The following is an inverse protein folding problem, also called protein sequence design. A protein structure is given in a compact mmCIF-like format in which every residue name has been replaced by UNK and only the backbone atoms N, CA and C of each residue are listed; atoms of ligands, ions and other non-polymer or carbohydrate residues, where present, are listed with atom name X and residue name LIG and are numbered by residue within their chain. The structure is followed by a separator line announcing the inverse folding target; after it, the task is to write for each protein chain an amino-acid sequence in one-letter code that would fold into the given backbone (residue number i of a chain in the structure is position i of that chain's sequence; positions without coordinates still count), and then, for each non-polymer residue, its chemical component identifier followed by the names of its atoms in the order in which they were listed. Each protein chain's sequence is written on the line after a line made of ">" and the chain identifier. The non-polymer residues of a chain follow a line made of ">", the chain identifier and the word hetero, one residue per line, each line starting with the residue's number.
data_IF_354982050352
#
_entry.id   IF_354982050352
#
_cell.length_a   1.000
_cell.length_b   1.000
_cell.length_c   1.000
_cell.angle_alpha   90.00
_cell.angle_beta   90.00
_cell.angle_gamma   90.00
#
_symmetry.space_group_name_H-M   'P 1'
#
loop_
_entity.id
_entity.type
_entity.pdbx_description
1 polymer ?
#
# COMPACT_ATOMS: atom_id res chain seq x y z
N UNK A 1 -20.40 -21.66 4.13
CA UNK A 1 -20.79 -23.18 4.22
C UNK A 1 -21.82 -23.42 3.25
N UNK A 2 -22.56 -22.51 3.08
CA UNK A 2 -23.50 -23.24 1.56
C UNK A 2 -23.10 -22.83 0.60
N UNK A 3 -21.77 -21.67 0.19
CA UNK A 3 -21.36 -22.13 -1.46
C UNK A 3 -19.96 -23.18 -1.48
N UNK A 4 -19.87 -23.61 -0.13
CA UNK A 4 -18.37 -24.38 0.18
C UNK A 4 -18.79 -25.83 0.12
N UNK A 5 -20.72 -26.10 0.28
CA UNK A 5 -21.01 -27.95 0.60
C UNK A 5 -20.74 -28.14 1.99
N UNK A 6 -19.94 -27.24 2.81
CA UNK A 6 -19.47 -27.90 3.89
C UNK A 6 -20.11 -27.27 5.24
N UNK A 7 -20.48 -28.36 6.23
CA UNK A 7 -21.05 -27.65 7.59
C UNK A 7 -19.78 -27.51 8.18
N UNK A 8 -20.53 -26.86 9.33
CA UNK A 8 -19.52 -26.11 10.49
C UNK A 8 -18.73 -27.03 11.47
N UNK A 9 -19.59 -28.08 11.49
CA UNK A 9 -19.03 -29.64 12.30
C UNK A 9 -17.46 -30.22 11.37
N UNK A 10 -17.67 -29.87 9.65
CA UNK A 10 -16.52 -30.41 9.18
C UNK A 10 -15.45 -29.40 9.09
N UNK A 11 -15.33 -28.78 9.65
CA UNK A 11 -14.07 -27.32 9.72
C UNK A 11 -12.77 -27.88 10.92
N UNK A 12 -11.61 -28.43 10.39
CA UNK A 12 -10.60 -28.67 11.30
C UNK A 12 -10.01 -27.46 12.24
N UNK A 13 -10.19 -26.67 11.55
CA UNK A 13 -9.67 -25.29 12.29
C UNK A 13 -10.15 -24.20 12.05
N UNK A 14 -9.94 -22.85 12.71
CA UNK A 14 -10.38 -21.57 12.47
C UNK A 14 -8.97 -20.83 12.30
N UNK A 15 -8.91 -20.13 11.11
CA UNK A 15 -7.56 -19.21 10.75
C UNK A 15 -8.15 -17.56 10.46
N UNK A 16 -7.41 -16.34 11.41
CA UNK A 16 -7.93 -15.20 11.35
C UNK A 16 -7.05 -14.12 11.40
N UNK A 17 -7.12 -13.09 10.25
CA UNK A 17 -5.86 -12.39 10.73
C UNK A 17 -5.65 -11.47 11.91
N UNK A 18 -4.11 -11.71 12.74
CA UNK A 18 -4.43 -11.22 13.75
C UNK A 18 -3.32 -10.12 13.84
N UNK A 19 -3.41 -9.34 13.03
CA UNK A 19 -2.20 -8.17 12.92
C UNK A 19 -0.87 -8.35 11.92
N UNK A 20 -0.72 -7.22 11.59
CA UNK A 20 -1.04 -5.61 11.76
C UNK A 20 -2.54 -5.28 11.05
N UNK A 21 -2.72 -4.39 11.22
CA UNK A 21 -4.10 -3.75 10.76
C UNK A 21 -4.65 -2.99 11.49
N UNK A 22 -5.52 -1.95 11.06
CA UNK A 22 -6.81 -1.38 11.60
C UNK A 22 -7.43 -2.08 12.77
N UNK A 23 -6.96 -1.28 14.35
CA UNK A 23 -7.44 -1.96 15.40
C UNK A 23 -8.66 -2.67 15.95
N UNK A 24 -9.62 -1.95 15.58
CA UNK A 24 -10.92 -1.71 15.36
C UNK A 24 -11.28 -3.61 14.23
N UNK A 25 -11.03 -3.39 13.61
CA UNK A 25 -11.55 -3.95 12.42
C UNK A 25 -10.54 -5.73 12.92
N UNK A 26 -9.78 -5.68 13.80
CA UNK A 26 -8.71 -6.94 14.13
C UNK A 26 -9.49 -7.39 15.06
N UNK A 27 -10.01 -6.63 15.90
CA UNK A 27 -10.34 -6.65 17.48
C UNK A 27 -12.11 -7.41 16.83
N UNK A 28 -12.79 -7.78 16.25
CA UNK A 28 -13.83 -7.82 16.16
C UNK A 28 -13.79 -8.83 15.33
N UNK A 29 -13.12 -9.39 14.08
CA UNK A 29 -12.09 -10.35 13.17
C UNK A 29 -11.88 -11.51 14.40
N UNK A 30 -11.25 -10.88 14.87
CA UNK A 30 -10.22 -12.06 16.43
C UNK A 30 -11.45 -12.20 17.44
N UNK A 31 -12.05 -11.40 17.17
CA UNK A 31 -13.47 -11.85 18.78
C UNK A 31 -14.36 -12.83 18.23
N UNK A 32 -14.95 -12.66 17.15
CA UNK A 32 -15.89 -13.43 16.20
C UNK A 32 -15.26 -15.24 16.33
N UNK A 33 -14.13 -14.77 15.49
CA UNK A 33 -13.46 -16.26 15.17
C UNK A 33 -12.86 -17.18 16.56
N UNK A 34 -12.33 -16.59 17.51
CA UNK A 34 -12.33 -16.76 19.19
C UNK A 34 -13.68 -17.31 19.23
N UNK A 35 -14.54 -16.74 19.54
CA UNK A 35 -16.21 -17.17 19.42
C UNK A 35 -16.64 -18.66 18.58
N UNK A 36 -15.83 -18.64 17.65
CA UNK A 36 -16.50 -19.71 16.81
C UNK A 36 -15.47 -21.05 17.17
N UNK A 37 -14.01 -20.98 16.91
CA UNK A 37 -13.06 -21.75 17.30
C UNK A 37 -13.78 -22.14 18.86
N UNK A 38 -14.56 -21.47 19.98
CA UNK A 38 -14.53 -21.60 21.14
C UNK A 38 -16.03 -22.93 21.03
N UNK A 39 -16.81 -22.36 19.98
CA UNK A 39 -18.09 -23.08 19.88
C UNK A 39 -17.93 -24.53 19.38
N UNK A 40 -17.03 -24.78 18.19
CA UNK A 40 -16.97 -26.11 17.74
C UNK A 40 -15.71 -26.44 18.18
N UNK A 41 -15.26 -26.21 19.70
CA UNK A 41 -14.01 -26.97 20.28
C UNK A 41 -12.82 -27.14 18.66
N UNK A 42 -12.68 -26.53 17.91
CA UNK A 42 -11.72 -26.25 17.09
C UNK A 42 -10.34 -25.55 17.68
N UNK A 43 -8.96 -25.61 16.91
CA UNK A 43 -7.77 -24.80 17.27
C UNK A 43 -8.06 -23.41 16.43
N UNK A 44 -7.08 -22.55 17.05
CA UNK A 44 -7.48 -20.84 16.40
C UNK A 44 -6.03 -20.96 15.73
N UNK A 45 -6.09 -20.61 14.66
CA UNK A 45 -4.87 -19.45 14.52
C UNK A 45 -4.57 -18.41 13.93
N UNK A 46 -3.72 -17.55 14.17
CA UNK A 46 -3.28 -16.39 14.43
C UNK A 46 -2.62 -15.92 12.85
N UNK A 47 -3.40 -15.34 11.26
CA UNK A 47 -2.14 -14.79 10.72
C UNK A 47 -1.36 -13.71 10.72
N UNK A 48 -0.49 -13.52 10.10
CA UNK A 48 0.22 -12.20 10.09
C UNK A 48 -0.41 -11.91 8.57
N UNK A 49 -1.04 -10.41 8.70
CA UNK A 49 -1.44 -9.78 7.61
C UNK A 49 -0.52 -9.77 6.35
N UNK A 50 0.47 -9.22 6.73
CA UNK A 50 1.40 -9.19 5.63
C UNK A 50 2.44 -10.32 4.93
N UNK A 51 2.27 -11.02 5.82
CA UNK A 51 2.50 -12.95 5.38
C UNK A 51 1.38 -13.40 4.13
N UNK A 52 0.40 -13.26 4.47
CA UNK A 52 -0.85 -13.51 3.68
C UNK A 52 -1.20 -12.92 2.30
N UNK A 53 -0.38 -11.37 2.45
CA UNK A 53 0.02 -11.17 0.87
C UNK A 53 0.90 -11.88 0.16
N UNK A 54 1.80 -12.19 0.90
CA UNK A 54 3.03 -13.21 0.26
C UNK A 54 2.11 -14.15 -0.33
N UNK A 55 1.45 -14.85 0.50
CA UNK A 55 1.45 -16.02 0.66
C UNK A 55 0.38 -16.43 -0.51
N UNK A 56 -0.07 -15.19 -1.00
CA UNK A 56 -1.62 -15.50 -1.99
C UNK A 56 -0.40 -15.78 -3.39
N UNK A 57 0.21 -15.77 -3.57
CA UNK A 57 1.24 -16.67 -4.47
C UNK A 57 1.51 -18.25 -4.36
N UNK A 58 1.45 -18.44 -3.07
CA UNK A 58 1.80 -19.86 -2.96
C UNK A 58 0.68 -20.79 -3.30
N UNK A 59 -1.08 -19.75 -3.41
CA UNK A 59 -2.41 -20.72 -3.92
C UNK A 59 -2.51 -20.13 -5.55
N UNK A 60 -1.89 -19.47 -5.91
CA UNK A 60 -2.61 -18.71 -7.23
C UNK A 60 -1.77 -19.75 -8.18
N UNK A 61 -3.25 -20.33 -9.44
CA UNK A 61 -2.68 -21.23 -10.05
C UNK A 61 -1.97 -20.94 -11.65
N UNK A 62 -1.79 -19.65 -12.01
CA UNK A 62 -0.93 -18.93 -12.91
C UNK A 62 0.66 -19.19 -12.53
N UNK A 63 0.98 -18.92 -11.42
CA UNK A 63 2.36 -18.50 -11.24
C UNK A 63 2.60 -20.28 -10.85
N UNK A 64 4.67 -19.74 -10.92
CA UNK A 64 4.72 -20.95 -10.53
C UNK A 64 5.52 -21.47 -8.72
N UNK A 65 5.05 -20.74 -8.31
CA UNK A 65 4.99 -20.51 -6.92
C UNK A 65 5.94 -19.49 -5.93
N UNK A 66 5.45 -19.29 -5.47
CA UNK A 66 6.67 -18.80 -4.49
C UNK A 66 8.07 -19.01 -4.37
N UNK A 67 9.22 -18.58 -4.84
CA UNK A 67 10.72 -19.49 -4.40
C UNK A 67 10.88 -18.61 -3.61
N UNK A 68 11.63 -19.49 -2.45
CA UNK A 68 12.30 -18.82 -1.68
C UNK A 68 14.19 -19.24 -1.57
N UNK A 69 14.73 -18.16 -1.25
CA UNK A 69 14.28 -17.34 -0.43
C UNK A 69 13.97 -15.83 -1.69
N UNK A 70 13.40 -14.99 -1.09
CA UNK A 70 12.90 -13.94 -2.24
C UNK A 70 12.46 -12.81 -1.08
N UNK A 71 12.51 -11.85 -2.17
CA UNK A 71 11.92 -10.26 -1.43
C UNK A 71 10.61 -9.38 -2.47
N UNK A 72 10.34 -9.06 -1.53
CA UNK A 72 8.81 -8.71 -1.39
C UNK A 72 8.45 -7.08 -1.10
N UNK A 73 7.78 -6.41 -2.13
CA UNK A 73 7.68 -4.76 -2.10
C UNK A 73 6.28 -5.17 -1.73
N UNK A 74 5.97 -4.67 -0.49
CA UNK A 74 4.56 -4.46 -0.31
C UNK A 74 3.89 -3.06 0.04
N UNK A 75 3.05 -2.53 -1.03
CA UNK A 75 2.45 -1.02 -1.22
C UNK A 75 1.40 -1.09 -1.53
N UNK A 76 0.50 -0.05 -0.66
CA UNK A 76 -0.75 -0.16 -0.13
C UNK A 76 -0.89 0.98 0.32
N UNK A 77 -2.80 1.41 0.74
CA UNK A 77 -3.16 2.34 1.27
C UNK A 77 -2.31 2.36 3.17
N UNK A 78 -1.84 1.61 3.68
CA UNK A 78 -1.82 1.56 4.65
C UNK A 78 -0.19 1.14 5.13
N UNK A 79 0.14 0.70 3.99
CA UNK A 79 1.93 -0.40 4.27
C UNK A 79 2.57 0.09 3.25
N UNK A 80 3.89 0.60 3.24
CA UNK A 80 4.68 0.45 1.98
C UNK A 80 6.59 -0.19 2.91
N UNK A 81 6.66 -1.26 2.58
CA UNK A 81 7.01 -2.55 3.31
C UNK A 81 8.43 -3.40 1.95
N UNK A 82 9.52 -3.31 2.57
CA UNK A 82 9.94 -4.42 1.99
C UNK A 82 10.32 -5.85 2.74
N UNK A 83 10.11 -6.62 2.78
CA UNK A 83 10.26 -7.92 3.21
C UNK A 83 11.02 -8.95 2.92
N UNK A 84 12.38 -9.35 3.33
CA UNK A 84 12.66 -11.22 2.75
C UNK A 84 12.15 -12.01 3.52
N UNK A 85 11.72 -13.28 2.61
CA UNK A 85 10.75 -14.34 2.55
C UNK A 85 11.67 -15.20 2.87
N UNK A 86 12.07 -16.11 4.35
CA UNK A 86 12.89 -17.33 3.63
C UNK A 86 11.73 -18.20 3.54
N UNK A 87 10.92 -18.06 4.70
CA UNK A 87 9.56 -19.14 4.68
C UNK A 87 8.29 -18.30 5.16
N UNK A 88 7.45 -18.56 4.52
CA UNK A 88 5.92 -18.10 4.61
C UNK A 88 5.28 -17.96 6.18
N UNK A 89 5.73 -19.19 6.65
CA UNK A 89 5.37 -19.06 8.09
C UNK A 89 6.60 -18.52 8.99
N UNK A 90 7.40 -18.90 9.47
CA UNK A 90 7.90 -18.22 10.07
C UNK A 90 9.60 -17.71 9.59
N UNK A 91 9.83 -17.45 8.51
CA UNK A 91 11.39 -16.67 8.38
C UNK A 91 10.76 -15.59 7.66
N UNK A 92 10.03 -14.59 8.40
CA UNK A 92 9.60 -12.94 7.16
C UNK A 92 10.55 -11.88 8.19
N UNK A 93 11.69 -11.52 7.08
CA UNK A 93 12.19 -10.07 8.22
C UNK A 93 12.24 -9.36 7.39
N UNK A 94 11.56 -8.24 8.11
CA UNK A 94 11.19 -6.65 7.98
C UNK A 94 12.51 -6.02 7.37
N UNK A 95 13.27 -5.89 6.29
CA UNK A 95 14.19 -4.74 5.82
C UNK A 95 13.84 -3.38 5.73
N UNK A 96 12.96 -2.80 5.34
CA UNK A 96 12.41 -1.55 5.48
C UNK A 96 10.52 -1.21 5.16
N UNK A 97 10.69 0.02 5.78
CA UNK A 97 9.61 -0.08 5.84
C UNK A 97 9.08 1.94 5.66
N UNK A 98 8.27 2.28 4.90
CA UNK A 98 7.95 3.86 5.20
C UNK A 98 8.06 4.36 6.78
N UNK A 99 8.61 5.66 6.71
CA UNK A 99 8.74 5.92 8.25
C UNK A 99 8.26 7.14 8.55
N UNK A 100 7.11 7.84 7.63
CA UNK A 100 5.57 8.47 7.67
C UNK A 100 4.37 7.75 6.59
N UNK A 101 4.53 8.37 6.13
CA UNK A 101 2.88 8.03 5.02
C UNK A 101 3.47 7.08 4.68
N UNK A 102 2.72 6.16 4.18
CA UNK A 102 2.47 5.08 2.55
C UNK A 102 2.43 5.48 1.17
N UNK A 103 2.98 4.69 0.67
CA UNK A 103 2.96 5.50 -0.85
C UNK A 103 1.25 5.74 -1.13
N UNK A 104 0.35 4.60 -1.16
CA UNK A 104 -1.10 5.06 -1.31
C UNK A 104 -1.88 5.70 -0.61
N UNK A 105 -1.28 6.13 0.87
CA UNK A 105 -1.78 7.26 1.51
C UNK A 105 -1.16 8.16 1.03
N UNK A 106 0.27 9.17 0.65
CA UNK A 106 0.25 9.99 -0.27
C UNK A 106 -0.33 10.36 -1.58
N UNK A 107 -0.65 9.08 -2.45
CA UNK A 107 -1.42 9.32 -3.29
C UNK A 107 -3.11 10.17 -2.93
N UNK A 108 -3.74 9.26 -2.24
CA UNK A 108 -4.95 9.48 -1.52
C UNK A 108 -4.98 11.20 -1.18
N UNK A 109 -3.50 11.41 -0.05
CA UNK A 109 -3.91 12.68 0.09
C UNK A 109 -3.73 14.04 -0.85
N UNK A 110 -2.71 13.48 -1.62
CA UNK A 110 -2.14 14.29 -3.23
C UNK A 110 -3.57 14.38 -3.97
N UNK A 111 -4.35 13.05 -4.52
CA UNK A 111 -5.27 13.23 -4.94
C UNK A 111 -6.33 14.31 -4.44
N UNK A 112 -6.76 14.28 -3.21
CA UNK A 112 -7.80 14.98 -2.68
C UNK A 112 -7.28 16.23 -2.57
N UNK A 113 -6.05 16.89 -2.82
CA UNK A 113 -5.90 18.46 -2.79
C UNK A 113 -6.45 18.81 -4.08
N UNK A 114 -5.60 17.58 -4.94
CA UNK A 114 -6.10 18.27 -6.45
C UNK A 114 -7.58 17.99 -6.66
N UNK A 115 -8.43 17.89 -6.04
CA UNK A 115 -9.63 17.55 -6.18
C UNK A 115 -9.62 16.72 -7.02
N UNK A 116 -9.61 15.79 -7.23
CA UNK A 116 -9.42 14.00 -7.52
C UNK A 116 -10.35 13.34 -6.60
N UNK A 117 -11.26 12.44 -7.08
CA UNK A 117 -11.81 11.66 -6.15
C UNK A 117 -11.09 10.23 -6.06
N UNK A 118 -11.44 10.09 -4.67
CA UNK A 118 -11.06 8.63 -4.01
C UNK A 118 -11.58 7.41 -5.09
N UNK A 119 -10.68 6.28 -5.25
CA UNK A 119 -9.22 6.03 -4.57
C UNK A 119 -8.00 6.94 -5.70
N UNK A 120 -7.34 7.63 -4.89
CA UNK A 120 -6.23 8.60 -5.49
C UNK A 120 -5.15 8.16 -6.20
N UNK A 121 -4.45 6.82 -6.26
CA UNK A 121 -3.71 6.07 -7.20
C UNK A 121 -4.65 6.30 -8.43
N UNK A 122 -5.77 5.23 -8.71
CA UNK A 122 -6.41 5.43 -10.10
C UNK A 122 -6.18 6.81 -10.83
N UNK A 123 -7.15 7.58 -9.68
CA UNK A 123 -7.47 8.90 -10.36
C UNK A 123 -6.30 10.03 -10.35
N UNK A 124 -5.39 9.91 -10.03
CA UNK A 124 -3.95 10.80 -10.14
C UNK A 124 -3.70 9.74 -11.65
N UNK A 125 -3.02 8.55 -11.91
CA UNK A 125 -2.64 8.38 -13.13
C UNK A 125 -3.51 8.77 -14.33
N UNK A 126 -4.79 8.73 -14.18
CA UNK A 126 -6.33 8.90 -15.79
C UNK A 126 -5.48 10.55 -15.31
N UNK A 127 -5.29 11.26 -14.15
CA UNK A 127 -4.93 12.70 -14.50
C UNK A 127 -3.38 13.02 -15.27
N UNK A 128 -2.65 12.11 -14.86
CA UNK A 128 -1.33 12.32 -15.67
C UNK A 128 -1.49 11.92 -16.62
N UNK A 129 -2.18 10.81 -17.08
CA UNK A 129 -2.51 10.47 -18.94
C UNK A 129 -3.19 11.97 -19.47
N UNK A 130 -3.86 12.87 -18.85
CA UNK A 130 -5.01 13.75 -19.57
C UNK A 130 -6.34 13.55 -19.43
N UNK A 131 -6.23 12.14 -18.86
CA UNK A 131 -7.94 11.37 -19.16
C UNK A 131 -9.26 12.27 -18.33
N UNK A 132 -8.79 13.04 -17.40
CA UNK A 132 -10.33 13.42 -16.50
C UNK A 132 -9.85 15.15 -16.77
N UNK A 133 -9.36 15.79 -17.30
CA UNK A 133 -9.25 16.92 -18.18
C UNK A 133 -9.95 17.82 -19.58
N UNK A 134 -10.31 16.59 -20.39
CA UNK A 134 -11.13 16.24 -21.88
C UNK A 134 -10.13 16.59 -22.54
N UNK A 135 -8.70 16.75 -22.30
CA UNK A 135 -7.66 17.41 -23.44
C UNK A 135 -6.73 16.23 -23.96
N UNK A 136 -7.12 14.92 -23.17
CA UNK A 136 -6.62 13.98 -24.03
C UNK A 136 -4.81 13.70 -23.62
N UNK A 137 -4.36 15.09 -23.70
CA UNK A 137 -2.92 15.03 -23.71
C UNK A 137 -2.37 14.96 -22.67
N UNK A 138 -1.33 14.13 -22.52
CA UNK A 138 -0.56 13.64 -20.85
C UNK A 138 0.03 14.69 -20.24
N UNK A 139 0.05 14.76 -19.06
CA UNK A 139 1.10 15.69 -18.30
C UNK A 139 2.31 15.65 -18.83
N UNK A 140 2.90 17.11 -18.26
CA UNK A 140 4.63 17.18 -18.49
C UNK A 140 5.15 16.69 -17.22
N UNK A 141 5.63 15.65 -16.85
CA UNK A 141 6.00 15.08 -15.89
C UNK A 141 7.62 15.77 -15.60
N UNK A 142 7.93 16.43 -16.03
CA UNK A 142 9.40 17.48 -15.71
C UNK A 142 8.83 19.08 -15.34
N UNK A 143 7.17 19.33 -15.43
CA UNK A 143 7.18 20.70 -15.58
C UNK A 143 7.15 20.77 -13.82
N UNK A 144 6.77 19.89 -13.14
CA UNK A 144 6.70 20.30 -11.63
C UNK A 144 7.79 18.39 -11.21
N UNK A 145 9.03 19.21 -10.31
CA UNK A 145 9.95 18.09 -9.72
C UNK A 145 9.64 18.13 -8.08
N UNK A 146 9.09 16.98 -8.41
CA UNK A 146 8.97 16.27 -6.82
C UNK A 146 9.87 15.54 -5.90
N UNK A 147 9.87 16.50 -4.44
CA UNK A 147 10.93 15.44 -3.65
C UNK A 147 11.38 14.34 -4.06
N UNK A 148 12.80 13.60 -3.92
CA UNK A 148 12.80 11.96 -3.33
C UNK A 148 13.05 12.07 -2.04
N UNK A 149 12.37 11.28 -1.34
CA UNK A 149 12.32 10.99 0.40
C UNK A 149 13.21 9.78 0.87
N UNK A 150 14.14 9.97 1.40
CA UNK A 150 15.50 8.88 1.56
C UNK A 150 16.35 8.52 0.12
N UNK A 151 16.15 9.44 -0.39
CA UNK A 151 16.96 9.46 -1.86
C UNK A 151 18.30 9.23 -1.91
N UNK A 152 19.28 10.27 -1.07
CA UNK A 152 20.37 10.66 -0.43
C UNK A 152 21.60 9.82 -0.22
N UNK A 153 22.51 10.10 -0.81
CA UNK A 153 23.96 9.01 -0.81
C UNK A 153 24.16 8.68 0.63
N UNK A 154 23.88 9.65 1.47
CA UNK A 154 23.90 9.39 2.75
C UNK A 154 22.91 8.49 3.67
N UNK A 155 21.71 8.45 3.34
CA UNK A 155 20.57 7.51 3.53
C UNK A 155 20.73 6.24 2.89
N UNK A 156 21.07 6.58 1.85
CA UNK A 156 21.64 4.94 1.17
C UNK A 156 22.55 4.38 1.86
N UNK A 157 23.64 4.75 2.17
CA UNK A 157 24.66 4.14 3.30
C UNK A 157 24.48 3.93 4.18
N UNK A 158 23.66 4.56 5.10
CA UNK A 158 22.73 4.18 6.40
C UNK A 158 22.65 2.81 6.92
N UNK A 159 22.58 2.00 7.28
CA UNK A 159 22.16 0.68 6.93
C UNK A 159 21.05 0.57 7.66
N UNK A 160 20.58 1.45 8.53
CA UNK A 160 19.00 1.39 9.88
C UNK A 160 17.99 2.01 8.25
N UNK A 161 18.71 2.84 7.25
CA UNK A 161 17.58 3.85 6.79
C UNK A 161 17.28 3.45 4.84
N UNK A 162 18.45 2.78 4.72
CA UNK A 162 19.04 1.96 3.06
C UNK A 162 17.58 1.87 2.19
N UNK A 163 16.79 1.12 3.57
CA UNK A 163 15.87 0.62 2.93
C UNK A 163 13.76 1.09 3.10
N UNK A 164 14.05 2.22 3.84
CA UNK A 164 13.34 2.94 4.25
C UNK A 164 12.86 3.67 3.00
N UNK A 165 11.47 4.50 3.07
CA UNK A 165 10.79 5.18 2.22
C UNK A 165 10.33 6.52 2.81
N UNK A 166 10.13 7.75 2.71
CA UNK A 166 9.22 8.75 3.46
C UNK A 166 8.25 9.45 1.99
N UNK A 167 7.12 9.83 2.36
CA UNK A 167 5.92 9.62 1.05
C UNK A 167 5.63 11.49 1.36
N UNK A 168 5.70 11.78 2.83
CA UNK A 168 5.14 12.54 3.48
C UNK A 168 5.58 14.13 3.30
N UNK A 169 6.76 14.16 2.67
CA UNK A 169 7.36 15.58 1.56
C UNK A 169 6.45 15.49 0.16
N UNK A 170 6.14 14.66 -0.66
CA UNK A 170 5.52 14.84 -1.82
C UNK A 170 4.66 15.79 -1.72
N UNK A 171 3.31 15.55 -0.52
CA UNK A 171 2.07 16.07 -0.46
C UNK A 171 2.53 17.52 -0.06
N UNK A 172 3.25 18.36 1.17
CA UNK A 172 3.97 19.73 1.03
C UNK A 172 4.55 20.24 -0.31
N UNK A 173 4.93 19.18 -0.82
CA UNK A 173 5.66 19.73 -2.64
C UNK A 173 4.38 19.72 -3.25
N UNK A 174 3.33 18.86 -3.58
CA UNK A 174 1.62 19.26 -4.20
C UNK A 174 1.27 20.90 -3.90
N UNK A 175 0.80 20.46 -2.44
CA UNK A 175 0.05 21.96 -1.90
C UNK A 175 1.34 23.47 -2.48
N UNK A 176 2.43 23.31 -2.40
CA UNK A 176 3.19 24.55 -2.63
C UNK A 176 3.22 24.85 -4.41
N UNK A 177 2.67 23.98 -4.84
CA UNK A 177 2.97 24.19 -6.54
C UNK A 177 1.39 24.67 -7.15
N UNK A 178 0.29 24.24 -6.16
CA UNK A 178 -0.98 24.56 -6.14
C UNK A 178 -1.44 26.09 -5.83
N UNK A 179 -0.55 26.20 -4.55
CA UNK A 179 -0.85 27.74 -3.94
C UNK A 179 -0.02 28.94 -4.96
N UNK A 180 1.30 28.28 -5.31
CA UNK A 180 2.03 29.24 -6.63
C UNK A 180 1.37 29.76 -7.34
N UNK A 181 0.41 28.77 -8.23
CA UNK A 181 -0.28 28.89 -9.20
C UNK A 181 -1.48 29.40 -9.17
N UNK A 182 -2.09 29.36 -8.14
CA UNK A 182 -3.01 30.62 -7.07
C UNK A 182 -2.89 31.90 -7.12
N UNK A 183 -1.67 31.95 -6.43
CA UNK A 183 -1.29 33.21 -5.86
C UNK A 183 -0.48 34.19 -7.30
N UNK A 184 -0.16 33.12 -7.99
CA UNK A 184 0.47 34.14 -9.49
C UNK A 184 -0.86 33.63 -10.60
N UNK A 185 -1.77 33.52 -10.53
CA UNK A 185 -2.54 33.22 -11.69
C UNK A 185 -2.24 32.41 -12.63
N UNK A 186 -1.42 31.71 -12.41
CA UNK A 186 -0.76 30.54 -13.56
C UNK A 186 -1.66 29.45 -13.93
N UNK A 187 -1.92 29.17 -14.69
CA UNK A 187 -2.42 28.39 -15.33
C UNK A 187 -1.89 26.99 -15.33
N UNK A 188 -1.97 25.99 -13.73
CA UNK A 188 -1.48 25.06 -14.23
C UNK A 188 -2.41 23.51 -13.74
N UNK A 189 -2.09 22.89 -14.86
CA UNK A 189 -2.71 22.19 -15.35
C UNK A 189 -2.26 20.72 -14.21
N UNK A 190 -3.40 20.15 -14.18
CA UNK A 190 -3.63 19.18 -12.93
C UNK A 190 -2.75 17.79 -13.41
N UNK A 191 -2.95 17.76 -14.38
CA UNK A 191 -2.33 16.60 -15.51
C UNK A 191 -0.60 16.57 -15.27
N UNK A 192 -0.01 17.84 -15.34
CA UNK A 192 1.30 17.90 -14.94
C UNK A 192 1.42 17.79 -13.94
N UNK A 193 1.38 18.11 -12.51
CA UNK A 193 1.57 18.10 -11.26
C UNK A 193 1.14 16.32 -10.99
N UNK A 194 -0.19 15.91 -11.88
CA UNK A 194 0.12 14.05 -11.34
C UNK A 194 1.01 13.41 -12.26
N UNK A 195 1.64 13.89 -13.36
CA UNK A 195 2.62 13.14 -13.87
C UNK A 195 4.01 13.80 -13.37
N UNK A 196 4.14 14.53 -12.56
CA UNK A 196 5.29 14.97 -12.16
C UNK A 196 5.76 14.20 -10.38
N UNK A 197 4.08 13.86 -10.21
CA UNK A 197 4.05 13.36 -8.60
C UNK A 197 3.94 11.76 -8.18
N UNK A 198 3.85 11.20 -10.00
CA UNK A 198 3.98 9.84 -10.46
C UNK A 198 5.61 9.13 -10.64
N UNK A 199 6.68 10.17 -10.97
CA UNK A 199 7.80 10.25 -12.01
C UNK A 199 8.34 9.87 -9.88
#
# INVERSE_FOLDING_TARGET
>A
CETAEVELADIDAVAVTAGPGLSGALMVGVGAAKGLAAALNKPLYGVNHLAAHVAVDLVAEDIDGLTTPTIALLVSGGHTEILRIGDVVDDIELLGATIDDAAGEAFDKTARLLGLNYPGGPNISKAALGLLDGTGAPGDRNAVKFPRGLAKKQDLRDPERRYNFSFSGLKTAALREVTKAETLGADLRVADIAAGFED
#
